data_IF_120113042548
#
_entry.id   IF_120113042548
#
_cell.length_a   1.000
_cell.length_b   1.000
_cell.length_c   1.000
_cell.angle_alpha   90.00
_cell.angle_beta   90.00
_cell.angle_gamma   90.00
#
_symmetry.space_group_name_H-M   'P 1'
#
loop_
_entity.id
_entity.type
_entity.pdbx_description
1 polymer ?
#
# COMPACT_ATOMS: atom_id res chain seq x y z
N UNK A 1 -3.70 17.46 18.95
CA UNK A 1 -3.68 16.30 20.52
C UNK A 1 -3.32 15.28 19.96
N UNK A 2 -4.58 14.74 19.32
CA UNK A 2 -4.65 13.23 18.80
C UNK A 2 -3.31 12.69 17.50
N UNK A 3 -3.00 13.46 16.86
CA UNK A 3 -1.59 13.47 16.11
C UNK A 3 -0.56 13.24 17.03
N UNK A 4 -0.22 14.11 17.89
CA UNK A 4 0.70 13.92 18.82
C UNK A 4 0.90 13.04 20.04
N UNK A 5 -0.89 12.57 20.41
CA UNK A 5 -0.24 10.81 20.48
C UNK A 5 -0.10 9.86 19.78
N UNK A 6 -0.29 9.71 18.53
CA UNK A 6 0.24 9.20 17.72
C UNK A 6 1.51 9.13 17.34
N UNK A 7 2.42 10.45 17.76
CA UNK A 7 3.76 10.66 17.41
C UNK A 7 4.83 10.39 19.00
N UNK A 8 3.85 10.44 19.87
CA UNK A 8 4.42 9.56 20.98
C UNK A 8 5.18 8.23 20.99
N UNK A 9 3.70 7.68 20.67
CA UNK A 9 4.31 6.08 20.03
C UNK A 9 4.93 5.33 19.11
N UNK A 10 5.63 6.44 18.51
CA UNK A 10 6.70 6.07 17.20
C UNK A 10 8.43 5.94 17.31
N UNK A 11 8.26 6.74 18.96
CA UNK A 11 9.71 6.50 18.76
C UNK A 11 10.10 4.98 19.73
N UNK A 12 9.28 4.72 19.58
CA UNK A 12 9.84 3.07 19.68
C UNK A 12 10.79 2.50 18.48
N UNK A 13 11.64 1.46 17.96
CA UNK A 13 12.53 1.73 16.84
C UNK A 13 12.20 0.25 16.22
N UNK A 14 11.54 -0.17 16.58
CA UNK A 14 9.99 -1.55 15.85
C UNK A 14 9.27 -0.95 15.08
N UNK A 15 8.94 0.45 15.34
CA UNK A 15 7.65 1.19 14.97
C UNK A 15 8.22 1.75 13.69
N UNK A 16 8.07 1.17 12.13
CA UNK A 16 8.40 1.31 10.70
C UNK A 16 7.04 2.54 9.92
N UNK A 17 6.14 2.45 10.28
CA UNK A 17 4.85 3.05 9.40
C UNK A 17 3.96 3.40 10.58
N UNK A 18 2.76 4.50 9.83
CA UNK A 18 1.31 3.93 10.40
C UNK A 18 0.71 3.17 9.68
N UNK A 19 -0.27 2.51 10.33
CA UNK A 19 -1.79 1.84 9.50
C UNK A 19 -2.09 0.61 10.30
N UNK A 20 -3.03 -0.13 9.76
CA UNK A 20 -4.03 0.25 8.00
C UNK A 20 -4.46 1.44 8.64
N UNK A 21 -4.86 2.56 7.86
CA UNK A 21 -5.77 3.58 7.81
C UNK A 21 -6.00 3.91 6.42
N UNK A 22 -7.70 4.36 6.33
CA UNK A 22 -8.12 4.96 5.47
C UNK A 22 -9.30 4.61 4.94
N UNK A 23 -10.10 4.37 4.08
CA UNK A 23 -11.82 4.64 3.20
C UNK A 23 -11.82 3.16 3.41
N UNK A 24 -13.07 2.62 3.35
CA UNK A 24 -13.67 1.58 3.23
C UNK A 24 -15.27 1.69 2.93
N UNK A 25 -15.84 1.87 1.87
CA UNK A 25 -16.97 1.98 1.66
C UNK A 25 -17.81 1.33 1.14
N UNK A 26 -17.18 -0.20 1.20
CA UNK A 26 -18.12 -1.36 1.17
C UNK A 26 -18.40 -2.00 2.17
N UNK A 27 -17.55 -2.21 3.31
CA UNK A 27 -18.20 -2.58 4.91
C UNK A 27 -19.26 -1.61 5.22
N UNK A 28 -18.48 -0.10 5.38
CA UNK A 28 -19.31 0.68 6.05
C UNK A 28 -19.01 0.64 7.53
N UNK A 29 -18.11 0.32 8.20
CA UNK A 29 -18.40 -0.13 9.68
C UNK A 29 -18.13 1.09 10.56
N UNK A 30 -17.76 1.52 10.15
CA UNK A 30 -17.46 3.60 10.62
C UNK A 30 -17.92 4.13 9.83
N UNK A 31 -19.02 5.47 10.18
CA UNK A 31 -19.55 6.84 9.68
C UNK A 31 -18.03 7.43 8.83
N UNK A 32 -18.24 7.64 7.25
CA UNK A 32 -17.50 7.98 5.99
C UNK A 32 -16.86 9.13 6.65
N UNK A 33 -17.62 10.16 7.26
CA UNK A 33 -17.17 11.52 7.72
C UNK A 33 -15.75 11.37 9.00
N UNK A 34 -16.31 10.22 9.69
CA UNK A 34 -15.12 9.69 10.79
C UNK A 34 -13.63 8.92 9.96
N UNK A 35 -14.35 8.66 8.84
CA UNK A 35 -12.93 7.27 8.48
C UNK A 35 -12.54 8.35 8.34
N UNK A 36 -12.57 9.22 7.44
CA UNK A 36 -11.78 10.48 6.55
C UNK A 36 -11.08 11.65 7.65
N UNK A 37 -11.78 11.90 8.60
CA UNK A 37 -11.27 12.42 9.40
C UNK A 37 -9.86 12.21 10.54
N UNK A 38 -9.94 10.82 10.76
CA UNK A 38 -9.06 10.00 11.40
C UNK A 38 -8.13 9.38 10.03
N UNK A 39 -8.40 9.53 8.92
CA UNK A 39 -7.36 9.60 8.00
C UNK A 39 -6.40 10.58 7.38
N UNK A 40 -6.82 11.73 7.52
CA UNK A 40 -6.40 12.90 7.38
C UNK A 40 -5.55 12.91 8.95
N UNK A 41 -5.54 12.79 10.03
CA UNK A 41 -5.21 12.41 11.25
C UNK A 41 -3.60 12.11 11.11
N UNK A 42 -3.75 10.60 10.60
CA UNK A 42 -2.13 9.81 9.93
C UNK A 42 -1.81 10.18 9.00
N UNK A 43 -2.17 10.44 8.54
CA UNK A 43 -1.12 11.63 6.94
C UNK A 43 -0.90 12.67 8.08
N UNK A 44 -1.24 13.31 8.70
CA UNK A 44 -0.38 14.88 9.71
C UNK A 44 0.49 14.09 10.44
N UNK A 45 0.53 13.07 11.14
CA UNK A 45 1.43 12.34 12.01
C UNK A 45 2.20 11.57 11.20
N UNK A 46 2.17 10.67 9.75
CA UNK A 46 3.06 10.42 8.61
C UNK A 46 3.72 11.98 8.15
N UNK A 47 3.60 13.16 8.10
CA UNK A 47 4.10 14.05 7.62
C UNK A 47 4.98 15.09 9.02
N UNK A 48 4.78 14.83 10.09
CA UNK A 48 5.35 15.14 11.12
C UNK A 48 6.56 14.53 11.45
N UNK A 49 6.02 12.81 11.33
CA UNK A 49 7.64 12.29 11.50
C UNK A 49 8.01 11.76 10.56
N UNK A 50 8.07 11.72 9.24
CA UNK A 50 8.76 10.82 8.29
C UNK A 50 8.59 9.57 7.79
N UNK A 51 7.52 8.99 8.99
CA UNK A 51 7.28 7.76 8.99
C UNK A 51 6.17 7.39 7.41
N UNK A 52 6.30 6.33 7.12
CA UNK A 52 5.01 6.36 6.08
C UNK A 52 3.96 5.67 6.42
N UNK A 53 2.57 6.10 5.75
CA UNK A 53 1.34 5.66 6.10
C UNK A 53 1.08 4.47 5.24
N UNK A 54 0.46 3.28 6.09
CA UNK A 54 -0.03 2.52 4.78
C UNK A 54 -1.56 2.42 4.74
N UNK A 55 -2.30 2.62 3.17
CA UNK A 55 -3.02 3.19 2.81
C UNK A 55 -4.13 1.86 2.75
N UNK A 56 -4.95 1.81 3.42
CA UNK A 56 -6.40 0.96 2.74
C UNK A 56 -7.40 1.93 1.68
N UNK A 57 -8.23 1.83 1.17
CA UNK A 57 -9.04 2.14 -0.09
C UNK A 57 -10.04 0.40 -0.43
N UNK A 58 -10.85 0.91 -0.88
CA UNK A 58 -12.10 0.20 -0.99
C UNK A 58 -13.28 0.90 -1.45
N UNK A 59 -14.18 0.85 -2.65
CA UNK A 59 -14.89 1.61 -3.02
C UNK A 59 -14.82 2.88 -2.45
N UNK A 60 -13.40 3.68 -2.53
CA UNK A 60 -13.40 4.85 -2.06
C UNK A 60 -12.48 5.68 -3.37
N UNK A 61 -12.51 5.39 -4.22
CA UNK A 61 -11.61 5.74 -5.12
C UNK A 61 -11.22 7.21 -5.22
N UNK A 62 -12.50 7.35 -5.56
CA UNK A 62 -12.86 9.08 -6.11
C UNK A 62 -12.30 10.31 -4.82
N UNK A 63 -12.65 9.87 -3.20
CA UNK A 63 -12.63 9.88 -2.35
C UNK A 63 -10.73 9.95 -1.81
N UNK A 64 -10.48 8.98 -1.68
CA UNK A 64 -9.19 8.83 -1.82
C UNK A 64 -8.24 9.85 -2.40
N UNK A 65 -8.13 9.57 -3.89
CA UNK A 65 -7.73 10.90 -4.29
C UNK A 65 -7.64 12.08 -4.09
N UNK A 66 -9.11 12.39 -3.66
CA UNK A 66 -9.20 13.96 -3.26
C UNK A 66 -8.57 13.81 -1.95
N UNK A 67 -8.67 13.60 -1.07
CA UNK A 67 -7.79 13.35 0.44
C UNK A 67 -6.29 13.41 0.47
N UNK A 68 -5.65 12.15 -0.51
CA UNK A 68 -4.21 12.35 -0.56
C UNK A 68 -3.80 13.48 -1.47
N UNK A 69 -4.79 14.52 -2.77
CA UNK A 69 -4.26 14.98 -2.94
C UNK A 69 -4.38 16.78 -2.16
N UNK A 70 -5.34 16.80 -1.69
CA UNK A 70 -5.52 17.68 -0.35
C UNK A 70 -4.52 18.08 0.81
N UNK A 71 -3.98 16.84 1.36
CA UNK A 71 -3.11 16.65 2.11
C UNK A 71 -1.63 16.68 1.39
N UNK A 72 -1.44 16.19 0.74
CA UNK A 72 -0.10 16.20 -0.29
C UNK A 72 0.21 17.59 -0.18
N UNK A 73 -0.98 18.74 -0.44
CA UNK A 73 -1.12 19.95 -0.78
C UNK A 73 -0.34 20.93 0.60
N UNK A 74 -0.51 20.35 1.52
CA UNK A 74 -0.17 20.67 3.03
C UNK A 74 1.19 20.17 3.36
N UNK A 75 2.01 19.56 2.40
CA UNK A 75 3.22 18.93 2.95
C UNK A 75 3.55 17.42 2.33
N UNK A 76 4.47 17.40 1.54
CA UNK A 76 4.22 15.01 1.70
C UNK A 76 5.13 14.65 2.42
N UNK A 77 4.60 13.57 2.27
CA UNK A 77 4.53 12.33 3.29
C UNK A 77 4.69 11.07 1.95
N UNK A 78 5.46 10.40 3.26
CA UNK A 78 5.79 8.94 2.16
C UNK A 78 4.63 7.69 2.81
N UNK A 79 4.09 7.01 2.02
CA UNK A 79 2.65 6.39 1.72
C UNK A 79 2.86 5.28 0.97
N UNK A 80 2.17 4.14 1.27
CA UNK A 80 1.74 3.54 0.13
C UNK A 80 0.02 2.68 0.23
N UNK A 81 -0.17 2.78 -0.76
CA UNK A 81 -1.72 2.28 -1.18
C UNK A 81 -1.58 0.76 -0.99
N UNK A 82 -1.91 -0.12 0.44
CA UNK A 82 -1.71 -1.42 0.55
C UNK A 82 -3.11 -2.28 -0.51
N UNK A 83 -3.15 -3.35 -0.45
CA UNK A 83 -3.80 -4.82 -1.35
C UNK A 83 -4.53 -3.64 -2.44
N UNK A 84 -3.40 -3.45 -3.19
CA UNK A 84 -4.48 -2.42 -4.05
C UNK A 84 -5.33 -2.79 -5.08
N UNK A 85 -6.15 -2.12 -5.30
CA UNK A 85 -7.18 -2.65 -6.39
C UNK A 85 -8.29 -1.47 -6.95
N UNK A 86 -7.87 -0.50 -7.40
CA UNK A 86 -8.26 0.58 -7.69
C UNK A 86 -8.36 0.95 -8.73
N UNK A 87 -8.68 1.81 -9.60
CA UNK A 87 -8.72 2.17 -11.46
C UNK A 87 -7.76 3.34 -11.45
N UNK A 88 -7.35 3.18 -12.69
CA UNK A 88 -5.97 4.28 -13.22
C UNK A 88 -5.86 5.90 -12.69
N UNK A 89 -6.89 6.42 -12.60
CA UNK A 89 -6.98 7.58 -12.02
C UNK A 89 -6.62 7.72 -10.54
N UNK A 90 -6.70 6.47 -10.04
CA UNK A 90 -6.20 6.66 -8.61
C UNK A 90 -4.76 6.31 -8.49
N UNK A 91 -4.49 5.39 -9.63
CA UNK A 91 -3.18 4.61 -9.35
C UNK A 91 -2.61 5.88 -10.08
N UNK A 92 -2.54 6.79 -11.25
CA UNK A 92 -2.33 7.86 -11.28
C UNK A 92 -1.86 9.06 -10.56
N UNK A 93 -2.88 9.34 -9.52
CA UNK A 93 -3.06 10.40 -8.23
C UNK A 93 -1.74 9.90 -7.26
N UNK A 94 -2.15 8.55 -7.12
CA UNK A 94 -0.70 8.12 -6.04
C UNK A 94 0.78 7.81 -6.59
N UNK A 95 0.86 7.94 -7.96
CA UNK A 95 2.46 7.95 -8.39
C UNK A 95 2.72 9.29 -8.43
N UNK A 96 1.86 10.34 -8.83
CA UNK A 96 2.41 11.82 -9.53
C UNK A 96 2.17 12.28 -7.97
N UNK A 97 1.86 12.26 -6.70
CA UNK A 97 2.04 12.58 -5.23
C UNK A 97 3.75 11.79 -4.82
N UNK A 98 4.19 10.52 -5.51
CA UNK A 98 5.49 9.92 -4.86
C UNK A 98 5.01 8.74 -4.26
N UNK A 99 3.64 8.62 -3.95
CA UNK A 99 3.59 7.03 -3.13
C UNK A 99 4.03 5.92 -4.01
N UNK A 100 3.48 4.88 -3.37
CA UNK A 100 3.76 3.46 -3.68
C UNK A 100 2.48 2.87 -4.18
N UNK A 101 2.39 1.79 -4.68
CA UNK A 101 1.26 0.97 -5.13
C UNK A 101 2.00 -0.77 -4.61
N UNK A 102 0.75 -1.26 -3.54
CA UNK A 102 1.48 -2.45 -3.12
C UNK A 102 0.13 -4.04 -3.56
N UNK A 103 0.51 -4.68 -4.08
CA UNK A 103 -0.18 -5.82 -4.73
C UNK A 103 -0.34 -6.99 -3.98
N UNK A 104 -1.43 -7.60 -4.08
CA UNK A 104 -1.92 -8.46 -2.94
C UNK A 104 -2.36 -9.78 -4.40
N UNK A 105 -2.52 -10.91 -3.96
CA UNK A 105 -2.86 -12.16 -4.50
C UNK A 105 -4.46 -12.05 -5.45
N UNK A 106 -4.75 -10.83 -5.39
CA UNK A 106 -5.83 -10.37 -6.27
C UNK A 106 -5.41 -10.25 -7.66
N UNK A 107 -4.27 -9.91 -7.72
CA UNK A 107 -3.31 -9.83 -9.08
C UNK A 107 -3.87 -10.74 -10.04
N UNK A 108 -3.20 -12.20 -9.45
CA UNK A 108 -3.38 -13.49 -10.08
C UNK A 108 -5.11 -14.05 -10.30
N UNK A 109 -5.98 -13.37 -9.57
CA UNK A 109 -7.59 -13.93 -10.08
C UNK A 109 -8.03 -13.66 -11.76
N UNK A 110 -8.36 -14.59 -12.09
CA UNK A 110 -9.16 -14.46 -13.31
C UNK A 110 -9.88 -13.29 -13.91
N UNK A 111 -10.47 -12.98 -12.84
CA UNK A 111 -11.37 -11.36 -12.87
C UNK A 111 -10.69 -10.23 -12.72
N UNK A 112 -9.28 -10.32 -12.16
CA UNK A 112 -8.19 -9.19 -12.16
C UNK A 112 -7.91 -8.40 -13.26
N UNK A 113 -8.13 -8.79 -14.69
CA UNK A 113 -7.58 -8.16 -16.01
C UNK A 113 -7.82 -6.36 -15.89
N UNK A 114 -8.96 -5.81 -15.24
CA UNK A 114 -8.76 -4.42 -15.49
C UNK A 114 -7.52 -4.19 -14.27
N UNK A 115 -7.28 -4.55 -12.95
CA UNK A 115 -5.84 -4.40 -12.53
C UNK A 115 -4.98 -4.44 -13.15
N UNK A 116 -4.75 -5.68 -13.89
CA UNK A 116 -3.52 -5.56 -14.61
C UNK A 116 -3.35 -5.05 -15.65
N UNK A 117 -4.12 -4.52 -16.56
CA UNK A 117 -3.98 -3.11 -17.13
C UNK A 117 -3.50 -1.82 -16.49
N UNK A 118 -4.22 -1.32 -15.24
CA UNK A 118 -3.17 -0.28 -14.61
C UNK A 118 -2.02 -0.38 -14.12
N UNK A 119 -1.77 -1.62 -13.76
CA UNK A 119 -0.81 -2.28 -13.18
C UNK A 119 0.97 -1.92 -14.43
N UNK A 120 0.28 -2.70 -15.80
CA UNK A 120 1.19 -2.54 -16.50
C UNK A 120 1.98 -0.94 -16.68
N UNK A 121 0.94 0.01 -16.66
CA UNK A 121 1.45 1.07 -16.63
C UNK A 121 2.79 2.16 -15.17
N UNK A 122 2.50 1.64 -14.01
CA UNK A 122 2.68 1.61 -12.79
C UNK A 122 4.27 1.52 -12.68
N UNK A 123 5.05 2.46 -12.83
CA UNK A 123 6.48 2.17 -12.75
C UNK A 123 7.12 1.24 -11.60
N UNK A 124 7.82 0.28 -12.09
CA UNK A 124 8.26 -1.00 -11.29
C UNK A 124 9.08 -0.44 -10.09
N UNK A 125 9.14 0.73 -9.67
CA UNK A 125 10.33 1.04 -8.54
C UNK A 125 8.85 2.11 -7.64
N UNK A 126 8.10 2.00 -7.73
CA UNK A 126 6.94 2.12 -6.85
C UNK A 126 6.03 0.83 -6.66
N UNK A 127 6.31 -0.31 -7.02
CA UNK A 127 5.39 -1.50 -6.91
C UNK A 127 6.20 -2.25 -5.75
N UNK A 128 5.49 -2.67 -4.88
CA UNK A 128 5.72 -3.54 -3.78
C UNK A 128 4.75 -4.77 -3.89
N UNK A 129 5.15 -5.91 -3.11
CA UNK A 129 4.66 -6.95 -3.25
C UNK A 129 3.72 -7.35 -1.68
N UNK A 130 2.88 -8.03 -1.45
CA UNK A 130 2.31 -8.27 -0.07
C UNK A 130 1.40 -9.50 0.12
N UNK A 131 0.85 -9.90 1.07
CA UNK A 131 -0.07 -11.37 1.12
C UNK A 131 -1.33 -10.78 1.26
N UNK A 132 -1.77 -10.23 2.51
CA UNK A 132 -2.79 -9.46 2.89
C UNK A 132 -3.45 -10.89 3.67
N UNK A 133 -2.96 -11.66 4.57
CA UNK A 133 -2.90 -12.68 5.51
C UNK A 133 -3.69 -12.46 6.12
N UNK A 134 -4.60 -13.50 6.30
CA UNK A 134 -5.25 -14.66 6.12
C UNK A 134 -5.78 -15.13 4.42
N UNK A 135 -6.09 -13.68 4.23
CA UNK A 135 -7.38 -13.48 3.02
C UNK A 135 -6.22 -13.90 1.36
N UNK A 136 -7.21 -13.50 0.68
CA UNK A 136 -6.74 -13.15 -0.98
C UNK A 136 -5.60 -14.48 -1.43
N UNK A 137 -5.61 -15.36 -0.89
CA UNK A 137 -4.54 -16.58 -1.46
C UNK A 137 -4.39 -16.49 -3.02
N UNK A 138 -3.41 -16.15 -3.40
CA UNK A 138 -2.89 -16.10 -5.13
C UNK A 138 -3.55 -17.45 -5.90
N UNK A 139 -3.64 -17.21 -6.47
CA UNK A 139 -3.67 -18.57 -7.56
C UNK A 139 -1.88 -19.01 -7.84
N UNK A 140 -1.75 -21.08 -7.43
CA UNK A 140 -2.64 -21.27 -7.75
C UNK A 140 -3.29 -22.02 -6.02
N UNK A 141 -3.31 -21.48 -5.01
CA UNK A 141 -3.89 -21.54 -3.66
C UNK A 141 -5.25 -21.04 -3.53
N UNK A 142 -6.03 -20.33 -4.76
CA UNK A 142 -6.76 -20.01 -4.35
C UNK A 142 -7.72 -20.97 -3.41
N UNK A 143 -8.82 -20.29 -2.15
CA UNK A 143 -9.21 -21.12 -1.62
C UNK A 143 -8.80 -21.56 -0.49
N UNK A 144 -7.59 -21.58 -0.45
CA UNK A 144 -7.18 -22.00 0.99
C UNK A 144 -6.67 -20.51 1.86
N UNK A 145 -6.16 -20.72 2.94
CA UNK A 145 -6.03 -19.69 4.10
C UNK A 145 -4.68 -19.55 3.50
N UNK A 146 -4.42 -17.53 3.43
CA UNK A 146 -3.29 -17.31 2.86
C UNK A 146 -2.21 -17.15 3.66
N UNK A 147 -0.77 -17.57 3.37
CA UNK A 147 0.45 -17.33 4.56
C UNK A 147 0.96 -16.33 3.88
N UNK A 148 2.49 -15.95 4.59
CA UNK A 148 3.03 -15.16 4.20
C UNK A 148 4.50 -15.44 3.15
N UNK A 149 4.19 -17.04 2.97
CA UNK A 149 5.44 -18.15 1.49
C UNK A 149 4.57 -17.80 0.20
N UNK A 150 3.13 -17.58 -0.05
CA UNK A 150 2.47 -17.40 -0.95
C UNK A 150 2.71 -16.12 -1.26
N UNK A 151 3.21 -15.01 -1.32
CA UNK A 151 3.98 -13.81 -2.23
C UNK A 151 4.62 -14.11 -2.90
N UNK A 152 5.42 -15.23 -3.17
CA UNK A 152 5.91 -15.84 -4.54
C UNK A 152 5.54 -16.01 -5.87
N UNK A 153 4.12 -16.09 -5.37
CA UNK A 153 3.52 -16.60 -6.83
C UNK A 153 2.25 -15.27 -6.80
N UNK A 154 2.48 -13.90 -5.79
CA UNK A 154 2.07 -12.86 -6.47
C UNK A 154 3.18 -12.17 -7.31
N UNK A 155 4.28 -12.52 -6.41
CA UNK A 155 5.32 -11.60 -7.35
C UNK A 155 5.86 -12.15 -8.44
N UNK A 156 5.85 -13.56 -8.73
CA UNK A 156 5.53 -13.99 -9.93
C UNK A 156 4.77 -13.54 -11.26
N UNK A 157 3.87 -13.63 -10.74
CA UNK A 157 2.33 -12.67 -11.65
C UNK A 157 3.57 -10.85 -12.01
N UNK A 158 3.47 -10.94 -10.95
CA UNK A 158 3.85 -8.71 -11.15
C UNK A 158 4.81 -9.24 -12.05
N UNK A 159 6.09 -9.99 -12.13
CA UNK A 159 7.05 -9.97 -13.33
C UNK A 159 6.72 -9.97 -14.35
N UNK A 160 5.74 -11.15 -14.28
CA UNK A 160 4.92 -11.47 -15.55
C UNK A 160 4.13 -10.29 -16.14
N UNK A 161 3.20 -9.69 -16.03
CA UNK A 161 2.91 -8.71 -16.27
C UNK A 161 3.61 -7.02 -16.36
N UNK A 162 5.07 -6.83 -15.70
CA UNK A 162 6.03 -6.21 -15.93
C UNK A 162 7.00 -6.85 -17.01
N UNK A 163 7.23 -7.54 -17.42
CA UNK A 163 7.95 -8.30 -18.38
C UNK A 163 9.44 -8.29 -18.17
N UNK A 164 9.30 -8.52 -16.87
CA UNK A 164 10.67 -8.83 -16.27
C UNK A 164 10.82 -10.13 -15.68
N UNK A 165 12.56 -10.33 -15.26
CA UNK A 165 12.44 -11.87 -14.26
C UNK A 165 11.74 -11.93 -12.98
N UNK A 166 11.34 -13.09 -12.33
CA UNK A 166 11.14 -13.40 -11.08
C UNK A 166 12.25 -12.33 -9.74
N UNK A 167 13.73 -12.57 -10.25
CA UNK A 167 14.48 -12.59 -9.07
C UNK A 167 14.76 -10.85 -9.62
N UNK A 168 14.58 -10.26 -10.69
CA UNK A 168 14.30 -8.84 -10.91
C UNK A 168 13.55 -8.18 -10.00
N UNK A 169 11.99 -8.72 -10.20
CA UNK A 169 11.22 -7.74 -9.47
C UNK A 169 11.63 -8.18 -8.27
N UNK A 170 12.42 -9.62 -7.22
CA UNK A 170 12.03 -9.47 -6.24
C UNK A 170 13.28 -8.38 -5.71
N UNK A 171 14.26 -8.21 -6.15
CA UNK A 171 15.12 -7.31 -6.17
C UNK A 171 14.76 -5.77 -6.00
N UNK A 172 13.52 -5.24 -6.82
CA UNK A 172 13.77 -4.07 -6.90
C UNK A 172 12.40 -3.81 -5.95
N UNK A 173 11.10 -5.01 -5.73
CA UNK A 173 10.58 -4.54 -4.59
C UNK A 173 10.94 -4.55 -3.32
N UNK A 174 12.22 -5.35 -3.54
CA UNK A 174 12.99 -5.29 -1.93
C UNK A 174 13.95 -4.14 -1.75
N UNK A 175 14.29 -3.44 -2.47
CA UNK A 175 14.76 -1.90 -2.70
C UNK A 175 13.75 -1.26 -2.67
N UNK A 176 12.52 -1.36 -3.18
CA UNK A 176 11.37 -0.37 -2.77
C UNK A 176 11.22 -0.08 -1.56
N UNK A 177 10.95 -1.49 -1.07
CA UNK A 177 10.50 -1.45 0.60
C UNK A 177 11.74 -1.10 1.67
N UNK A 178 12.60 -0.80 1.55
CA UNK A 178 13.48 -0.41 2.14
C UNK A 178 13.60 0.95 1.78
N UNK A 179 13.14 1.57 0.76
CA UNK A 179 13.76 2.96 0.47
C UNK A 179 12.39 3.43 1.09
N UNK A 180 10.86 2.94 1.19
CA UNK A 180 10.06 4.00 1.93
C UNK A 180 10.10 3.66 2.75
N UNK A 181 10.20 2.16 3.97
CA UNK A 181 10.32 1.59 5.29
C UNK A 181 11.83 2.25 5.61
N UNK A 182 12.64 2.96 5.46
CA UNK A 182 13.58 3.30 5.84
C UNK A 182 14.04 2.89 7.19
N UNK A 183 13.40 2.77 8.54
CA UNK A 183 13.30 2.61 9.78
C UNK A 183 13.99 1.15 9.87
N UNK A 184 13.23 0.67 9.08
CA UNK A 184 13.38 -0.81 8.90
C UNK A 184 14.63 -1.65 8.42
N UNK A 185 15.42 -0.79 7.58
CA UNK A 185 16.51 -1.16 6.77
C UNK A 185 17.73 -0.79 7.99
N UNK A 186 17.57 -0.38 9.13
CA UNK A 186 18.58 0.45 10.79
C UNK A 186 18.39 -1.16 11.12
N UNK A 187 17.27 -2.05 11.16
CA UNK A 187 16.98 -2.90 12.33
C UNK A 187 17.80 -4.40 11.34
N UNK A 188 19.20 -4.57 11.47
CA UNK A 188 20.13 -5.67 10.50
C UNK A 188 19.50 -6.93 10.57
N UNK A 189 20.10 -7.99 9.61
CA UNK A 189 19.22 -8.91 9.45
C UNK A 189 19.17 -9.76 10.86
N UNK A 190 17.62 -10.37 11.10
CA UNK A 190 17.69 -11.45 11.96
C UNK A 190 18.52 -12.73 11.98
#
# INVERSE_FOLDING_TARGET
RAAMMLCTRIIHPKVVAFGETGLDFFYDHSPRDRQEALFRLHIEAARQTGLPVIVHTRDADQQMAEILTEEHGQGAFPGVIHCFSGGDALAETVLDLGLYISLSGIVTFKSAEALREVIRNVPIERILVETDSPYLAPIPKRGKRNEPAFTAFTAAKVAEIKGVSPDELAAVTTANFFRLFGKAAKVGPL
#
